data_IF_757396279022
#
_entry.id   IF_757396279022
#
_cell.length_a   1.000
_cell.length_b   1.000
_cell.length_c   1.000
_cell.angle_alpha   90.00
_cell.angle_beta   90.00
_cell.angle_gamma   90.00
#
_symmetry.space_group_name_H-M   'P 1'
#
loop_
_entity.id
_entity.type
_entity.pdbx_description
1 polymer ?
#
# COMPACT_ATOMS: atom_id res chain seq x y z
N UNK A 1 -24.97 60.54 -30.72
CA UNK A 1 -25.36 60.80 -28.92
C UNK A 1 -26.10 59.51 -28.92
N UNK A 2 -25.80 58.08 -28.98
CA UNK A 2 -25.09 57.95 -27.32
C UNK A 2 -24.65 56.42 -27.52
N UNK A 3 -22.80 56.76 -27.24
CA UNK A 3 -21.94 55.59 -27.06
C UNK A 3 -22.18 54.79 -25.82
N UNK A 4 -22.08 54.32 -25.13
CA UNK A 4 -21.81 52.89 -24.14
C UNK A 4 -23.28 52.55 -23.52
N UNK A 5 -23.39 51.03 -23.66
CA UNK A 5 -22.54 50.06 -22.47
C UNK A 5 -21.94 48.97 -22.86
N UNK A 6 -20.79 48.61 -22.93
CA UNK A 6 -20.06 47.57 -22.75
C UNK A 6 -19.85 47.13 -21.03
N UNK A 7 -19.83 46.31 -20.70
CA UNK A 7 -19.00 45.86 -19.75
C UNK A 7 -19.56 44.25 -19.34
N UNK A 8 -18.94 43.61 -19.39
CA UNK A 8 -18.39 42.15 -18.64
C UNK A 8 -19.34 41.37 -17.75
N UNK A 9 -19.91 40.41 -18.72
CA UNK A 9 -19.85 39.22 -17.96
C UNK A 9 -19.09 38.23 -18.76
N UNK A 10 -17.98 38.66 -17.91
CA UNK A 10 -16.56 37.76 -18.11
C UNK A 10 -16.67 36.36 -18.06
N UNK A 11 -16.95 35.34 -18.63
CA UNK A 11 -16.69 33.68 -18.47
C UNK A 11 -15.52 33.51 -17.11
N UNK A 12 -15.70 33.70 -16.11
CA UNK A 12 -15.17 32.98 -14.88
C UNK A 12 -15.89 31.24 -15.09
N UNK A 13 -15.44 30.61 -16.40
CA UNK A 13 -15.12 29.40 -16.28
C UNK A 13 -13.54 29.06 -15.87
N UNK A 14 -13.66 28.92 -14.41
CA UNK A 14 -12.75 28.46 -13.49
C UNK A 14 -12.45 27.24 -13.79
N UNK A 15 -11.73 26.71 -14.79
CA UNK A 15 -10.54 25.59 -15.10
C UNK A 15 -10.44 25.37 -13.92
N UNK A 16 -11.05 25.07 -12.85
CA UNK A 16 -10.46 23.78 -11.73
C UNK A 16 -9.39 22.95 -12.36
N UNK A 17 -7.91 23.53 -12.70
CA UNK A 17 -7.29 22.15 -12.75
C UNK A 17 -6.73 21.11 -11.18
N UNK A 18 -7.61 20.37 -11.26
CA UNK A 18 -7.59 19.69 -10.32
C UNK A 18 -6.20 19.08 -9.82
N UNK A 19 -6.01 19.94 -8.73
CA UNK A 19 -4.31 20.07 -7.72
C UNK A 19 -3.86 18.76 -7.68
N UNK A 20 -3.39 18.57 -8.63
CA UNK A 20 -2.58 17.11 -9.12
C UNK A 20 -2.00 16.96 -7.46
N UNK A 21 -2.73 16.17 -6.34
CA UNK A 21 -1.24 15.70 -5.17
C UNK A 21 -1.72 14.22 -5.06
N UNK A 22 -0.81 13.64 -5.86
CA UNK A 22 -0.55 11.87 -5.64
C UNK A 22 0.85 12.31 -5.04
N UNK A 23 1.34 11.21 -3.53
CA UNK A 23 3.12 11.29 -3.26
C UNK A 23 4.02 11.07 -4.41
N UNK A 24 4.84 11.09 -4.27
CA UNK A 24 5.98 11.09 -4.81
C UNK A 24 6.48 9.90 -4.94
N UNK A 25 6.12 9.14 -3.97
CA UNK A 25 6.54 7.44 -3.78
C UNK A 25 5.84 6.55 -2.76
N UNK A 26 5.00 5.68 -3.09
CA UNK A 26 4.14 4.52 -2.43
C UNK A 26 4.99 3.38 -2.60
N UNK A 27 5.20 2.85 -1.14
CA UNK A 27 5.78 1.71 -0.53
C UNK A 27 4.84 0.64 -0.31
N UNK A 28 4.52 -0.31 -0.84
CA UNK A 28 3.51 -1.33 -1.02
C UNK A 28 3.57 -2.44 -0.47
N UNK A 29 2.96 -3.09 0.73
CA UNK A 29 4.07 -4.11 1.19
C UNK A 29 2.42 -4.59 1.70
N UNK A 30 2.31 -6.68 2.19
CA UNK A 30 1.17 -7.23 2.62
C UNK A 30 1.58 -7.24 4.20
N UNK A 31 0.37 -7.90 4.64
CA UNK A 31 0.94 -8.13 6.46
C UNK A 31 2.10 -9.10 6.45
N UNK A 32 2.33 -9.20 7.38
CA UNK A 32 3.66 -10.19 7.93
C UNK A 32 2.41 -11.49 8.33
N UNK A 33 3.36 -12.58 8.71
CA UNK A 33 2.70 -14.20 8.88
C UNK A 33 1.69 -13.96 9.89
N UNK A 34 0.16 -14.56 9.58
CA UNK A 34 -0.84 -14.31 10.72
C UNK A 34 -1.01 -15.54 11.41
N UNK A 35 -0.92 -15.92 12.73
CA UNK A 35 -1.56 -16.97 13.48
C UNK A 35 -2.72 -17.38 13.33
N UNK A 36 -3.61 -16.07 13.68
CA UNK A 36 -5.05 -16.16 13.44
C UNK A 36 -5.74 -14.93 12.77
N UNK A 37 -7.13 -14.80 12.93
CA UNK A 37 -7.60 -13.43 11.91
C UNK A 37 -7.19 -12.29 12.57
N UNK A 38 -6.57 -12.44 14.01
CA UNK A 38 -6.60 -11.23 14.99
C UNK A 38 -5.26 -10.72 14.70
N UNK A 39 -4.26 -11.74 15.00
CA UNK A 39 -3.07 -11.73 15.44
C UNK A 39 -1.44 -12.04 14.38
N UNK A 40 -0.50 -11.37 14.33
CA UNK A 40 0.66 -12.31 13.51
C UNK A 40 0.89 -13.27 14.40
N UNK A 41 1.70 -14.62 13.80
CA UNK A 41 2.59 -16.04 14.29
C UNK A 41 4.08 -14.87 15.21
N UNK A 42 4.67 -15.63 15.75
CA UNK A 42 6.15 -15.40 16.58
C UNK A 42 6.53 -14.82 15.32
N UNK A 43 7.02 -15.81 13.98
CA UNK A 43 7.92 -15.35 12.85
C UNK A 43 7.37 -14.07 12.04
N UNK A 44 5.94 -13.76 12.09
CA UNK A 44 5.48 -12.51 11.85
C UNK A 44 5.67 -11.39 12.59
N UNK A 45 5.75 -11.74 14.08
CA UNK A 45 6.21 -10.38 14.47
C UNK A 45 8.23 -10.06 14.78
N UNK A 46 8.37 -11.42 13.92
CA UNK A 46 9.79 -11.18 13.79
C UNK A 46 10.19 -10.57 12.40
N UNK A 47 9.09 -10.78 11.28
CA UNK A 47 9.30 -9.71 10.05
C UNK A 47 9.17 -8.52 10.12
N UNK A 48 7.98 -8.01 11.03
CA UNK A 48 7.67 -6.97 11.53
C UNK A 48 8.94 -5.71 12.55
N UNK A 49 9.68 -6.66 13.24
CA UNK A 49 10.50 -6.07 13.56
C UNK A 49 11.69 -6.18 12.60
N UNK A 50 12.49 -7.12 11.79
CA UNK A 50 12.73 -7.08 11.11
C UNK A 50 12.97 -5.77 9.92
N UNK A 51 11.69 -5.48 9.08
CA UNK A 51 10.57 -4.29 8.62
C UNK A 51 11.36 -3.14 8.77
N UNK A 52 11.15 -3.13 10.22
CA UNK A 52 11.39 -1.75 10.69
C UNK A 52 13.23 -1.49 10.85
N UNK A 53 14.07 -2.40 11.33
CA UNK A 53 15.23 -2.47 11.56
C UNK A 53 15.95 -2.46 10.33
N UNK A 54 15.01 -3.00 8.88
CA UNK A 54 16.43 -3.13 7.90
C UNK A 54 15.51 -2.01 6.47
N UNK A 55 14.21 -1.67 6.54
CA UNK A 55 13.63 -0.90 5.87
C UNK A 55 13.50 0.39 6.21
N UNK A 56 11.96 0.02 7.02
CA UNK A 56 10.81 1.00 6.99
C UNK A 56 11.18 1.62 8.19
N UNK A 57 11.94 1.53 9.17
CA UNK A 57 12.21 2.29 10.86
C UNK A 57 13.09 3.66 10.28
N UNK A 58 13.39 4.55 10.99
CA UNK A 58 14.08 6.08 11.22
C UNK A 58 15.77 5.56 11.33
N UNK A 59 16.15 4.63 11.62
CA UNK A 59 17.64 3.90 11.53
C UNK A 59 17.32 2.58 10.83
N UNK A 60 16.82 2.65 9.84
CA UNK A 60 16.61 1.57 9.20
C UNK A 60 18.49 0.97 8.26
N UNK A 61 18.46 0.08 8.12
CA UNK A 61 19.93 -0.10 7.83
C UNK A 61 20.30 -0.58 6.48
N UNK A 62 19.18 -0.38 5.39
CA UNK A 62 18.74 -0.18 4.20
C UNK A 62 17.55 0.25 3.89
N UNK A 63 17.23 1.48 4.01
CA UNK A 63 16.18 2.25 4.41
C UNK A 63 15.76 2.74 3.08
N UNK A 64 14.67 2.93 2.87
CA UNK A 64 13.36 3.07 1.47
C UNK A 64 14.02 4.63 1.35
N UNK A 65 13.65 4.81 3.02
CA UNK A 65 13.82 6.52 2.62
C UNK A 65 14.44 7.17 2.10
N UNK A 66 14.94 8.08 1.10
CA UNK A 66 16.23 8.67 0.53
C UNK A 66 16.62 9.87 1.30
N UNK A 67 17.43 11.08 1.05
CA UNK A 67 17.18 12.16 1.44
C UNK A 67 15.82 13.27 1.37
N UNK A 68 14.81 12.90 0.94
CA UNK A 68 13.60 12.94 0.83
C UNK A 68 13.12 12.99 1.83
N UNK A 69 13.30 12.65 3.00
CA UNK A 69 12.80 12.97 4.12
C UNK A 69 12.15 11.18 4.49
N UNK A 70 11.61 11.22 6.39
CA UNK A 70 10.92 9.89 7.11
C UNK A 70 9.35 9.88 5.61
N UNK A 71 8.87 8.66 5.52
CA UNK A 71 7.62 8.86 5.10
C UNK A 71 6.84 9.25 6.05
N UNK A 72 5.69 10.33 5.43
CA UNK A 72 4.68 11.12 5.68
C UNK A 72 3.70 10.61 6.83
N UNK A 73 3.42 9.23 6.15
CA UNK A 73 2.55 8.31 6.66
C UNK A 73 2.27 7.09 6.72
N UNK A 74 1.89 5.99 7.25
CA UNK A 74 1.74 4.83 7.49
C UNK A 74 0.30 4.14 6.67
N UNK A 75 -0.14 3.30 6.32
CA UNK A 75 -1.78 3.44 6.29
C UNK A 75 -1.81 1.82 6.10
N UNK A 76 -2.49 1.30 6.95
CA UNK A 76 -3.36 -0.24 7.29
C UNK A 76 -4.78 -0.35 7.25
N UNK A 77 -5.38 -1.61 6.63
CA UNK A 77 -6.58 -1.48 6.79
C UNK A 77 -7.48 -3.00 7.53
N UNK A 78 -6.28 -3.99 7.60
CA UNK A 78 -6.51 -5.17 9.09
C UNK A 78 -5.67 -4.94 10.10
N UNK A 79 -6.54 -5.86 10.68
CA UNK A 79 -5.71 -6.35 11.66
C UNK A 79 -3.91 -6.68 12.20
N UNK A 80 -3.68 -7.89 11.22
CA UNK A 80 -2.14 -8.22 10.60
C UNK A 80 -1.57 -6.61 10.04
N UNK A 81 -2.12 -6.13 8.94
CA UNK A 81 -1.15 -4.53 8.69
C UNK A 81 -1.32 -3.83 9.38
N UNK A 82 -1.64 -3.64 10.53
CA UNK A 82 -1.49 -2.59 11.63
C UNK A 82 -0.93 -3.41 12.33
N UNK A 83 -0.48 -4.57 12.95
CA UNK A 83 0.62 -5.30 13.53
C UNK A 83 1.67 -5.04 13.07
N UNK A 84 2.00 -5.52 11.51
CA UNK A 84 3.18 -5.26 11.20
C UNK A 84 3.81 -4.03 10.36
N UNK A 85 2.78 -2.75 10.58
CA UNK A 85 3.27 -1.99 10.40
C UNK A 85 3.88 -1.01 11.35
N UNK A 86 3.40 -1.43 12.82
CA UNK A 86 3.70 -1.10 14.16
C UNK A 86 4.97 -0.55 14.59
N UNK A 87 5.76 -1.40 14.62
CA UNK A 87 7.37 -1.28 14.42
C UNK A 87 7.82 0.00 13.79
N UNK A 88 7.48 0.07 13.24
CA UNK A 88 8.10 1.14 12.20
C UNK A 88 7.96 2.25 11.95
N UNK A 89 6.24 2.10 12.29
CA UNK A 89 6.07 3.93 12.53
C UNK A 89 6.21 4.22 14.02
N UNK A 90 6.27 3.09 14.64
CA UNK A 90 6.39 4.31 16.63
C UNK A 90 7.66 4.31 16.25
N UNK A 91 8.48 3.83 15.50
CA UNK A 91 10.10 4.18 15.57
C UNK A 91 10.70 5.78 14.85
N UNK A 92 9.52 6.01 13.73
CA UNK A 92 9.21 7.32 13.60
C UNK A 92 8.44 8.36 14.37
N UNK A 93 7.76 7.80 15.58
CA UNK A 93 6.75 8.56 16.29
C UNK A 93 5.25 9.37 15.59
N UNK A 94 5.65 8.13 14.18
CA UNK A 94 3.79 8.48 13.45
C UNK A 94 2.60 7.68 13.66
N UNK A 95 1.47 8.22 13.31
CA UNK A 95 0.26 7.14 13.40
C UNK A 95 0.75 6.74 12.17
N UNK A 96 -0.26 5.62 12.22
CA UNK A 96 -1.10 4.53 11.24
C UNK A 96 -2.65 5.29 11.10
N UNK A 97 -2.72 5.77 10.15
CA UNK A 97 -3.72 5.98 9.29
C UNK A 97 -4.73 4.56 8.97
N UNK A 98 -5.77 4.59 9.65
CA UNK A 98 -6.46 3.00 9.45
C UNK A 98 -7.69 3.19 8.53
N UNK A 99 -7.97 2.16 7.82
CA UNK A 99 -9.26 2.01 6.94
C UNK A 99 -9.74 0.72 6.94
N UNK A 100 -10.24 0.70 8.53
CA UNK A 100 -10.18 -0.87 9.20
C UNK A 100 -11.09 -1.23 8.62
N UNK A 101 -10.83 -2.44 8.66
CA UNK A 101 -11.37 -3.42 8.38
C UNK A 101 -11.27 -4.42 9.29
N UNK A 102 -12.49 -5.26 10.00
CA UNK A 102 -11.88 -6.32 11.28
C UNK A 102 -12.66 -7.65 10.46
N UNK A 103 -12.06 -8.91 11.12
CA UNK A 103 -12.85 -10.24 10.65
C UNK A 103 -14.23 -10.23 11.22
N UNK A 104 -14.71 -10.60 9.83
CA UNK A 104 -16.12 -10.99 9.88
C UNK A 104 -16.74 -12.19 9.98
N UNK A 105 -17.45 -12.74 10.52
CA UNK A 105 -17.98 -14.31 10.38
C UNK A 105 -18.46 -14.58 8.91
N UNK A 106 -19.15 -13.60 8.47
CA UNK A 106 -19.53 -13.51 6.95
C UNK A 106 -17.94 -13.33 6.24
N UNK A 107 -17.74 -14.47 5.34
CA UNK A 107 -16.18 -13.96 4.14
C UNK A 107 -16.99 -12.59 3.30
N UNK A 108 -18.06 -12.67 2.84
CA UNK A 108 -18.68 -11.82 2.09
C UNK A 108 -18.79 -10.29 2.32
N UNK A 109 -19.36 -9.98 3.59
CA UNK A 109 -19.18 -8.83 4.41
C UNK A 109 -18.16 -8.54 4.20
N UNK A 110 -16.74 -9.31 4.97
CA UNK A 110 -15.23 -8.72 4.95
C UNK A 110 -14.78 -8.31 3.88
N UNK A 111 -15.17 -9.26 2.60
CA UNK A 111 -14.58 -8.28 1.54
C UNK A 111 -15.46 -6.98 0.63
N UNK A 112 -16.70 -7.41 1.00
CA UNK A 112 -17.35 -5.66 0.38
C UNK A 112 -16.75 -4.65 1.41
N UNK A 113 -16.74 -5.00 2.73
CA UNK A 113 -15.58 -3.81 3.44
C UNK A 113 -14.33 -3.89 3.04
N UNK A 114 -13.49 -4.81 2.78
CA UNK A 114 -12.28 -4.67 2.30
C UNK A 114 -12.38 -3.68 0.62
N UNK A 115 -13.22 -3.74 -0.33
CA UNK A 115 -13.74 -3.16 -1.86
C UNK A 115 -13.65 -2.01 -1.34
N UNK A 116 -15.03 -1.66 -0.29
CA UNK A 116 -15.51 -0.15 0.16
C UNK A 116 -13.99 0.69 0.52
N UNK A 117 -13.24 -0.05 1.34
CA UNK A 117 -12.00 0.67 2.07
C UNK A 117 -10.41 0.93 1.46
N UNK A 118 -10.64 0.21 0.47
CA UNK A 118 -9.53 0.23 -0.59
C UNK A 118 -9.54 1.40 -1.77
N UNK A 119 -11.00 1.16 -1.95
CA UNK A 119 -11.05 2.27 -3.01
C UNK A 119 -11.06 3.80 -2.29
N UNK A 120 -12.09 3.75 -1.16
CA UNK A 120 -11.45 5.09 -0.16
C UNK A 120 -10.00 5.47 -0.23
N UNK A 121 -9.09 4.53 0.40
CA UNK A 121 -7.96 4.77 0.50
C UNK A 121 -7.02 5.06 -0.43
N UNK A 122 -7.47 4.41 -1.46
CA UNK A 122 -6.45 4.79 -2.87
C UNK A 122 -7.05 6.28 -3.68
N UNK A 123 -8.52 6.89 -3.10
CA UNK A 123 -9.27 8.00 -3.72
C UNK A 123 -8.70 9.34 -3.36
N UNK A 124 -8.38 8.84 -1.36
CA UNK A 124 -7.94 9.87 -0.84
C UNK A 124 -6.48 9.91 -0.92
N UNK A 125 -5.84 8.90 -0.97
CA UNK A 125 -3.97 8.82 -1.13
C UNK A 125 -3.71 9.79 -2.81
N UNK A 126 -4.74 9.74 -3.76
CA UNK A 126 -4.39 10.35 -4.93
C UNK A 126 -4.68 11.97 -4.69
N UNK A 127 -5.79 12.12 -3.65
CA UNK A 127 -6.39 13.41 -3.84
C UNK A 127 -5.85 14.08 -2.78
N UNK A 128 -4.61 13.84 -2.09
CA UNK A 128 -4.64 14.68 -0.71
C UNK A 128 -3.66 15.42 -1.11
N UNK A 129 -3.95 16.76 -0.94
CA UNK A 129 -2.49 17.76 -1.01
C UNK A 129 -1.27 17.59 0.13
N UNK A 130 -2.05 17.07 0.90
CA UNK A 130 -0.73 16.81 2.34
C UNK A 130 0.09 16.00 1.86
N UNK A 131 -0.04 14.85 1.04
CA UNK A 131 1.05 13.83 0.30
C UNK A 131 1.43 13.75 -0.72
N UNK A 132 1.89 15.09 -1.20
CA UNK A 132 2.23 15.69 -2.44
C UNK A 132 3.49 15.85 -2.48
N UNK A 133 4.22 15.34 -3.34
CA UNK A 133 5.95 15.07 -3.04
C UNK A 133 6.33 14.21 -2.05
N UNK A 134 5.79 13.52 -1.29
CA UNK A 134 5.63 12.78 0.15
C UNK A 134 6.59 11.24 -0.51
N UNK A 135 6.69 9.95 0.45
CA UNK A 135 6.68 9.10 0.35
C UNK A 135 5.80 8.53 1.35
N UNK A 136 5.04 7.92 1.18
CA UNK A 136 4.12 7.12 1.90
C UNK A 136 4.48 5.56 1.97
N UNK A 137 3.78 4.70 2.81
CA UNK A 137 3.94 3.20 3.27
C UNK A 137 2.56 2.99 3.48
N UNK A 138 2.09 1.81 2.66
CA UNK A 138 0.64 1.18 2.58
C UNK A 138 1.08 -0.32 2.94
N UNK A 139 0.44 -1.06 4.16
CA UNK A 139 0.48 -2.25 4.53
C UNK A 139 -0.57 -2.90 4.09
N UNK A 140 -1.39 -3.22 3.42
CA UNK A 140 -2.21 -3.67 2.88
C UNK A 140 -3.34 -5.26 2.53
N UNK A 141 -4.31 -5.72 2.78
CA UNK A 141 -4.77 -6.63 2.14
C UNK A 141 -4.41 -7.51 0.73
N UNK A 142 -3.47 -8.44 0.64
CA UNK A 142 -3.19 -9.52 -0.06
C UNK A 142 -3.47 -8.87 -1.17
N UNK A 143 -5.39 -9.63 -1.60
CA UNK A 143 -5.92 -9.23 -2.77
C UNK A 143 -6.16 -8.15 -2.91
N UNK A 144 -6.92 -7.33 -2.11
CA UNK A 144 -6.71 -5.76 -2.76
C UNK A 144 -5.36 -4.91 -2.85
N UNK A 145 -4.23 -5.99 -2.53
CA UNK A 145 -3.21 -5.27 -3.58
C UNK A 145 -3.29 -5.53 -4.86
N UNK A 146 -3.20 -6.86 -5.43
CA UNK A 146 -3.60 -7.74 -6.36
C UNK A 146 -3.93 -8.94 -6.62
N UNK A 147 -5.34 -9.37 -7.50
CA UNK A 147 -5.74 -10.20 -7.33
C UNK A 147 -6.35 -10.37 -8.70
N UNK A 148 -6.37 -11.41 -10.21
CA UNK A 148 -6.80 -11.72 -10.79
C UNK A 148 -8.10 -11.78 -10.75
N UNK A 149 -8.60 -12.35 -10.18
CA UNK A 149 -10.45 -12.13 -10.08
C UNK A 149 -10.95 -11.58 -9.75
N UNK A 150 -10.67 -10.82 -8.68
CA UNK A 150 -11.08 -9.52 -8.24
C UNK A 150 -10.80 -8.48 -9.60
N UNK A 151 -9.96 -8.30 -10.27
CA UNK A 151 -9.58 -7.56 -11.54
C UNK A 151 -10.83 -7.92 -12.58
N UNK A 152 -10.60 -8.93 -12.78
CA UNK A 152 -12.08 -9.36 -13.78
C UNK A 152 -13.27 -9.34 -13.52
N UNK A 153 -13.62 -9.47 -12.21
CA UNK A 153 -14.86 -9.08 -11.53
C UNK A 153 -15.41 -7.50 -11.65
N UNK A 154 -14.03 -6.89 -10.98
CA UNK A 154 -14.39 -5.12 -10.74
C UNK A 154 -13.62 -4.35 -11.57
N UNK A 155 -14.13 -4.06 -12.72
CA UNK A 155 -13.35 -3.04 -13.81
C UNK A 155 -13.52 -1.83 -13.23
N UNK A 156 -12.38 -0.74 -14.21
CA UNK A 156 -12.46 0.50 -14.37
C UNK A 156 -13.24 1.07 -12.90
N UNK A 157 -14.56 1.91 -13.17
CA UNK A 157 -14.95 2.82 -12.16
C UNK A 157 -15.30 1.81 -10.71
N UNK A 158 -15.78 0.19 -11.27
CA UNK A 158 -15.85 -0.26 -9.90
C UNK A 158 -14.97 -1.23 -9.88
N UNK A 159 -13.37 -0.56 -9.64
CA UNK A 159 -12.15 -1.25 -9.56
C UNK A 159 -11.81 -1.48 -8.10
N UNK A 160 -11.38 -2.41 -7.59
CA UNK A 160 -11.08 -3.01 -5.86
C UNK A 160 -9.58 -3.03 -5.76
N UNK A 161 -8.27 -2.97 -6.88
CA UNK A 161 -7.75 -3.54 -6.19
C UNK A 161 -6.38 -2.11 -6.19
N UNK A 162 -5.29 -2.41 -5.53
CA UNK A 162 -4.83 -1.21 -5.54
C UNK A 162 -3.79 -1.16 -7.01
N UNK A 163 -3.55 -1.90 -8.08
CA UNK A 163 -3.57 -2.69 -9.00
C UNK A 163 -4.01 -1.59 -9.66
N UNK A 164 -5.37 -1.93 -9.79
CA UNK A 164 -6.12 -1.07 -10.68
C UNK A 164 -6.18 0.63 -10.16
N UNK A 165 -6.53 0.68 -9.39
CA UNK A 165 -6.96 1.82 -8.53
C UNK A 165 -5.80 3.12 -8.73
N UNK A 166 -4.76 2.35 -8.79
CA UNK A 166 -3.25 3.12 -8.81
C UNK A 166 -2.58 3.25 -10.49
N UNK A 167 -3.55 2.49 -11.26
CA UNK A 167 -3.16 2.66 -12.75
C UNK A 167 -2.02 1.66 -12.97
N UNK A 168 -1.33 0.90 -12.51
CA UNK A 168 -0.15 0.58 -12.20
C UNK A 168 -0.07 -0.84 -13.69
N UNK A 169 -0.97 -1.05 -14.43
CA UNK A 169 -0.96 -2.19 -15.73
C UNK A 169 -0.48 -1.44 -16.74
N UNK A 170 -0.20 -0.35 -16.94
CA UNK A 170 0.61 0.56 -17.88
C UNK A 170 1.89 0.03 -17.63
N UNK A 171 2.41 -0.37 -17.00
CA UNK A 171 3.76 0.01 -16.34
C UNK A 171 4.32 -1.87 -16.72
N UNK A 172 5.83 -1.82 -17.27
CA UNK A 172 5.85 -2.90 -17.51
C UNK A 172 6.45 -4.05 -15.97
N UNK A 173 6.35 -4.88 -15.77
CA UNK A 173 7.01 -5.37 -15.02
C UNK A 173 5.45 -5.93 -13.57
N UNK A 174 4.78 -5.12 -13.53
CA UNK A 174 3.87 -4.95 -12.52
C UNK A 174 3.46 -6.39 -12.58
N UNK A 175 3.41 -6.99 -11.43
CA UNK A 175 2.66 -9.04 -11.34
C UNK A 175 1.12 -8.27 -11.48
N UNK A 176 0.58 -9.31 -11.76
CA UNK A 176 -1.15 -9.88 -11.72
C UNK A 176 -1.94 -10.13 -10.77
N UNK A 177 -1.42 -10.79 -9.62
CA UNK A 177 -1.15 -11.31 -8.35
C UNK A 177 -0.78 -11.12 -6.84
N UNK A 178 -0.77 -11.16 -6.11
CA UNK A 178 0.01 -10.84 -5.21
C UNK A 178 0.18 -12.46 -4.86
N UNK A 179 1.09 -13.53 -4.76
CA UNK A 179 1.00 -14.59 -4.41
C UNK A 179 0.81 -14.98 -2.52
N UNK A 180 -0.08 -15.91 -2.44
CA UNK A 180 -0.63 -16.07 -1.02
C UNK A 180 0.65 -16.04 0.14
N UNK A 181 1.42 -16.81 -0.20
CA UNK A 181 2.87 -17.08 0.96
C UNK A 181 3.91 -16.15 0.60
N UNK A 182 4.19 -14.98 -0.39
CA UNK A 182 4.89 -13.99 -0.81
C UNK A 182 4.51 -12.90 0.66
N UNK A 183 5.59 -12.48 1.57
CA UNK A 183 5.71 -11.31 2.75
C UNK A 183 6.71 -10.54 2.63
N UNK A 184 7.28 -10.92 1.71
CA UNK A 184 8.99 -10.72 1.71
C UNK A 184 9.48 -9.65 0.26
N UNK A 185 8.46 -9.06 -0.11
CA UNK A 185 8.33 -8.21 -1.31
C UNK A 185 7.76 -7.04 -1.08
N UNK A 186 8.09 -5.78 -1.60
CA UNK A 186 7.64 -4.31 -1.45
C UNK A 186 7.33 -4.23 -3.20
N UNK A 187 6.26 -3.66 -3.60
CA UNK A 187 6.46 -2.92 -4.92
C UNK A 187 6.32 -1.00 -3.89
N UNK A 188 7.65 -0.57 -4.92
CA UNK A 188 7.71 0.60 -5.20
C UNK A 188 7.05 1.39 -6.48
N UNK A 189 6.28 2.14 -6.27
CA UNK A 189 5.61 3.01 -7.05
C UNK A 189 6.19 4.34 -6.90
N UNK A 190 6.32 4.92 -8.03
CA UNK A 190 6.90 6.44 -8.17
C UNK A 190 5.95 6.93 -9.22
N UNK A 191 5.39 8.62 -8.60
CA UNK A 191 5.07 9.03 -9.18
C UNK A 191 5.26 10.54 -9.67
N UNK A 192 5.30 10.86 -11.04
CA UNK A 192 5.96 12.49 -11.41
C UNK A 192 4.88 13.73 -10.54
N UNK A 193 5.58 14.80 -10.31
CA UNK A 193 4.84 16.13 -9.54
C UNK A 193 3.31 16.52 -10.17
N UNK A 194 3.31 16.25 -11.37
CA UNK A 194 2.45 16.43 -12.20
C UNK A 194 1.42 15.59 -12.72
N UNK A 195 1.16 14.42 -12.00
CA UNK A 195 0.47 13.59 -12.76
C UNK A 195 0.31 12.38 -11.42
N UNK A 196 -0.89 12.01 -11.25
CA UNK A 196 -1.65 10.70 -10.53
C UNK A 196 -1.35 9.35 -12.00
N UNK A 197 -1.05 9.77 -12.43
CA UNK A 197 -0.49 8.26 -13.88
C UNK A 197 1.01 7.80 -12.98
N UNK A 198 0.94 6.36 -12.66
CA UNK A 198 2.53 6.18 -12.16
C UNK A 198 3.47 6.32 -13.41
N UNK A 199 5.08 6.42 -12.44
CA UNK A 199 6.43 6.91 -13.78
C UNK A 199 6.57 5.46 -13.48
N UNK A 200 6.76 4.73 -12.48
CA UNK A 200 7.76 3.73 -12.37
C UNK A 200 7.55 2.70 -11.14
N UNK A 201 7.50 1.57 -11.87
CA UNK A 201 7.56 0.19 -10.62
C UNK A 201 8.74 -0.48 -10.74
N UNK A 202 9.05 -0.69 -9.03
CA UNK A 202 9.81 -1.47 -8.31
C UNK A 202 9.27 -2.79 -7.67
N UNK A 203 9.61 -3.84 -7.97
CA UNK A 203 9.42 -5.01 -7.47
C UNK A 203 10.66 -5.57 -6.59
N UNK A 204 10.78 -5.45 -5.17
CA UNK A 204 12.20 -5.14 -4.58
C UNK A 204 11.94 -6.35 -3.05
N UNK A 205 12.64 -7.35 -3.36
CA UNK A 205 12.54 -8.55 -2.56
C UNK A 205 13.18 -7.96 -1.25
N UNK A 206 12.74 -8.36 0.01
CA UNK A 206 13.33 -7.93 1.26
C UNK A 206 14.24 -8.74 1.59
N UNK A 207 15.39 -8.56 2.20
CA UNK A 207 16.37 -9.85 2.74
C UNK A 207 16.92 -9.16 4.17
N UNK A 208 16.51 -9.67 5.42
CA UNK A 208 17.06 -9.40 6.27
C UNK A 208 18.14 -10.10 7.34
N UNK A 209 19.12 -10.78 6.00
CA UNK A 209 20.38 -11.02 6.94
C UNK A 209 19.85 -11.97 7.38
N UNK A 210 21.41 -12.37 8.44
CA UNK A 210 21.59 -13.35 9.86
C UNK A 210 20.98 -12.92 10.67
N UNK A 211 20.47 -11.57 10.58
CA UNK A 211 19.83 -11.06 12.19
C UNK A 211 18.27 -11.52 12.50
N UNK A 212 17.51 -12.57 11.36
CA UNK A 212 16.23 -12.84 11.21
C UNK A 212 16.07 -14.55 10.51
N UNK A 213 16.72 -15.29 11.00
CA UNK A 213 16.88 -16.08 10.52
C UNK A 213 16.20 -16.96 10.27
N UNK A 214 14.56 -16.94 10.96
CA UNK A 214 13.28 -17.67 11.10
C UNK A 214 12.55 -17.23 10.06
N UNK A 215 12.63 -15.66 9.31
CA UNK A 215 11.85 -15.18 8.90
C UNK A 215 12.02 -15.95 7.15
N UNK A 216 10.99 -16.29 6.60
CA UNK A 216 11.14 -17.09 5.54
C UNK A 216 11.40 -15.15 4.42
N UNK A 217 12.27 -16.24 3.07
CA UNK A 217 12.99 -14.95 2.11
C UNK A 217 12.83 -15.80 0.40
N UNK A 218 11.47 -16.30 0.41
CA UNK A 218 11.11 -17.35 -0.46
C UNK A 218 11.06 -16.39 -2.09
N UNK A 219 11.59 -17.01 -3.05
CA UNK A 219 11.20 -16.10 -4.63
C UNK A 219 9.77 -15.68 -4.70
N UNK A 220 9.71 -15.00 -5.81
CA UNK A 220 8.14 -14.59 -6.00
C UNK A 220 7.74 -15.65 -6.04
N UNK A 221 6.32 -16.18 -6.01
CA UNK A 221 5.89 -16.97 -6.20
C UNK A 221 6.05 -18.51 -5.28
N UNK A 222 6.71 -18.73 -4.86
CA UNK A 222 7.58 -19.83 -4.36
C UNK A 222 6.56 -19.82 -3.29
N UNK A 223 6.99 -20.71 -2.85
CA UNK A 223 6.43 -21.32 -0.83
C UNK A 223 7.07 -20.81 -0.05
N UNK A 224 6.43 -20.61 1.07
CA UNK A 224 7.47 -19.93 2.13
C UNK A 224 8.60 -20.85 3.35
N UNK A 225 8.17 -22.15 3.01
CA UNK A 225 8.71 -23.18 3.46
C UNK A 225 8.45 -23.57 5.06
N UNK A 226 7.50 -22.27 5.36
CA UNK A 226 6.91 -22.75 6.70
C UNK A 226 6.04 -24.31 6.81
N UNK A 227 6.15 -24.73 7.72
CA UNK A 227 5.78 -26.26 8.06
C UNK A 227 4.40 -25.89 8.77
N UNK A 228 3.95 -27.17 8.96
CA UNK A 228 2.18 -26.49 9.86
C UNK A 228 2.29 -26.21 11.21
N UNK A 229 3.74 -26.72 11.77
CA UNK A 229 3.45 -27.02 13.06
C UNK A 229 4.47 -25.36 13.32
N UNK A 230 4.69 -24.10 12.60
CA UNK A 230 5.14 -23.06 12.85
C UNK A 230 4.66 -22.28 13.79
N UNK A 231 3.08 -22.53 13.72
CA UNK A 231 2.26 -21.35 14.66
C UNK A 231 2.23 -20.48 13.71
N UNK A 232 2.25 -20.26 12.27
CA UNK A 232 2.03 -19.73 11.07
C UNK A 232 1.00 -20.33 10.13
N UNK A 233 -0.49 -19.60 9.69
CA UNK A 233 -1.21 -19.69 8.46
C UNK A 233 -0.15 -20.25 7.66
N UNK A 234 -0.62 -21.66 6.79
CA UNK A 234 0.32 -21.62 6.12
C UNK A 234 -0.48 -22.13 4.32
N UNK A 235 -1.81 -21.99 4.79
CA UNK A 235 -2.96 -22.61 4.26
C UNK A 235 -2.93 -20.91 3.06
N UNK A 236 -3.32 -21.35 1.63
CA UNK A 236 -3.71 -19.81 0.85
C UNK A 236 -4.96 -19.48 1.33
#
# INVERSE_FOLDING_TARGET
>A
MWIRLALASALLAGSYAAAIAAPARIVILTSAEAADDWRLCEIGDQRARALRYNYLGAKAAKTLFGEDGPPAFFFAITPHTVATATPAAESWRKPIIHYSVLPQDDPKTRDEALHARTREAAGNILNNPALKGKTIVMVWDRRHIADPELDKKFEREAAVTLRQLFHLDILPGVPREWPAQNHDYFWIVDFPESSNVPLKFELVKQDFGKSFPKVPANDWGEPSGLSSDSGCVTTP
#
